data_IF_948887913001
#
_entry.id   IF_948887913001
#
_cell.length_a   1.000
_cell.length_b   1.000
_cell.length_c   1.000
_cell.angle_alpha   90.00
_cell.angle_beta   90.00
_cell.angle_gamma   90.00
#
_symmetry.space_group_name_H-M   'P 1'
#
loop_
_entity.id
_entity.type
_entity.pdbx_description
1 polymer ?
#
# COMPACT_ATOMS: atom_id res chain seq x y z
N UNK A 1 -15.61 -33.48 15.67
CA UNK A 1 -15.42 -32.94 14.69
C UNK A 1 -15.62 -31.35 14.66
N UNK A 2 -16.89 -31.01 15.24
CA UNK A 2 -17.47 -29.47 15.24
C UNK A 2 -16.86 -28.44 16.25
N UNK A 3 -16.55 -29.49 17.38
CA UNK A 3 -15.64 -27.78 18.30
C UNK A 3 -14.26 -27.58 17.99
N UNK A 4 -13.81 -28.69 17.97
CA UNK A 4 -12.13 -28.35 17.22
C UNK A 4 -11.81 -26.81 16.01
N UNK A 5 -13.39 -27.26 15.26
CA UNK A 5 -13.22 -26.52 14.00
C UNK A 5 -13.89 -24.95 13.86
N UNK A 6 -14.55 -24.87 15.82
CA UNK A 6 -15.13 -23.34 15.82
C UNK A 6 -14.46 -23.09 16.78
N UNK A 7 -13.12 -23.58 17.48
CA UNK A 7 -12.22 -22.92 18.16
C UNK A 7 -10.90 -22.85 16.76
N UNK A 8 -10.53 -23.40 15.72
CA UNK A 8 -9.86 -22.83 14.90
C UNK A 8 -10.43 -21.54 14.22
N UNK A 9 -11.71 -21.55 14.00
CA UNK A 9 -12.62 -20.50 13.19
C UNK A 9 -12.68 -19.13 14.14
N UNK A 10 -12.56 -19.58 15.77
CA UNK A 10 -12.42 -17.88 16.38
C UNK A 10 -11.10 -17.73 16.27
N UNK A 11 -9.90 -18.29 16.40
CA UNK A 11 -8.56 -17.95 16.63
C UNK A 11 -8.11 -17.29 15.38
N UNK A 12 -8.83 -18.15 13.97
CA UNK A 12 -8.53 -17.18 12.60
C UNK A 12 -9.41 -15.81 12.78
N UNK A 13 -10.88 -15.97 12.86
CA UNK A 13 -11.45 -14.59 13.42
C UNK A 13 -10.44 -13.21 14.37
N UNK A 14 -10.13 -13.74 15.05
CA UNK A 14 -9.69 -12.88 16.46
C UNK A 14 -8.42 -12.57 15.65
N UNK A 15 -7.53 -12.97 14.74
CA UNK A 15 -6.29 -12.76 14.25
C UNK A 15 -6.57 -11.96 12.97
N UNK A 16 -7.40 -11.85 11.97
CA UNK A 16 -8.36 -10.95 11.18
C UNK A 16 -8.12 -10.30 11.41
N UNK A 17 -9.41 -10.01 12.66
CA UNK A 17 -9.49 -8.58 13.50
C UNK A 17 -8.22 -8.03 13.98
N UNK A 18 -7.20 -8.75 14.47
CA UNK A 18 -6.67 -8.00 15.11
C UNK A 18 -5.60 -7.12 13.79
N UNK A 19 -5.32 -7.78 12.93
CA UNK A 19 -4.56 -7.22 11.54
C UNK A 19 -5.69 -6.27 10.94
N UNK A 20 -6.52 -6.31 10.75
CA UNK A 20 -7.72 -5.54 10.56
C UNK A 20 -7.71 -4.16 11.10
N UNK A 21 -6.90 -4.25 12.61
CA UNK A 21 -7.43 -2.98 13.20
C UNK A 21 -5.51 -2.71 12.92
N UNK A 22 -4.79 -3.14 12.72
CA UNK A 22 -3.42 -2.95 12.48
C UNK A 22 -3.28 -2.40 11.44
N UNK A 23 -3.79 -2.15 10.17
CA UNK A 23 -3.51 -1.92 9.08
C UNK A 23 -4.86 0.05 9.17
N UNK A 24 -5.95 -0.56 9.69
CA UNK A 24 -6.44 0.58 9.84
C UNK A 24 -5.86 2.02 10.96
N UNK A 25 -4.75 1.19 11.86
CA UNK A 25 -4.25 2.64 12.44
C UNK A 25 -2.68 2.71 12.01
N UNK A 26 -2.31 1.69 11.63
CA UNK A 26 -1.23 2.12 10.30
C UNK A 26 -1.44 2.83 9.06
N UNK A 27 -2.84 2.93 8.21
CA UNK A 27 -2.97 3.58 7.82
C UNK A 27 -3.46 5.31 8.05
N UNK A 28 -4.27 5.06 9.05
CA UNK A 28 -4.69 6.47 9.62
C UNK A 28 -3.89 7.07 9.73
N UNK A 29 -2.40 6.59 11.00
CA UNK A 29 -1.16 7.13 11.36
C UNK A 29 0.17 8.01 9.97
N UNK A 30 -0.23 7.07 8.55
CA UNK A 30 0.87 7.09 7.53
C UNK A 30 -0.23 7.70 6.47
N UNK A 31 -0.25 7.99 6.02
CA UNK A 31 -0.87 9.24 4.60
C UNK A 31 0.27 9.46 3.39
N UNK A 32 -0.32 8.62 2.56
CA UNK A 32 0.53 8.60 1.19
C UNK A 32 -0.14 9.82 0.35
N UNK A 33 0.81 10.96 -0.02
CA UNK A 33 0.06 11.96 -0.77
C UNK A 33 0.74 11.82 -2.02
N UNK A 34 0.20 11.52 -3.29
CA UNK A 34 0.72 11.51 -4.94
C UNK A 34 0.57 12.92 -5.08
N UNK A 35 1.77 13.51 -5.65
CA UNK A 35 1.85 15.12 -5.92
C UNK A 35 2.14 14.82 -7.88
N UNK A 36 2.14 15.82 -8.71
CA UNK A 36 2.66 15.80 -9.71
C UNK A 36 4.05 15.00 -10.03
N UNK A 37 4.94 14.98 -9.28
CA UNK A 37 6.83 15.19 -9.15
C UNK A 37 6.63 14.23 -8.12
N UNK A 38 6.06 13.74 -7.49
CA UNK A 38 6.69 12.64 -6.07
C UNK A 38 5.70 12.25 -5.35
N UNK A 39 5.58 11.34 -4.90
CA UNK A 39 5.21 10.61 -4.01
C UNK A 39 5.51 10.82 -2.43
N UNK A 40 4.61 11.89 -1.77
CA UNK A 40 5.31 11.94 -0.38
C UNK A 40 4.26 11.32 0.91
N UNK A 41 5.06 11.08 2.20
CA UNK A 41 4.56 10.17 2.94
C UNK A 41 4.88 11.19 4.06
N UNK A 42 3.56 11.26 5.00
CA UNK A 42 3.18 12.05 6.04
C UNK A 42 2.84 11.27 7.16
N UNK A 43 2.96 12.03 8.18
CA UNK A 43 2.72 10.87 9.69
C UNK A 43 2.53 12.11 10.75
N UNK A 44 1.07 11.47 11.20
CA UNK A 44 0.69 12.88 11.73
C UNK A 44 0.33 14.23 11.49
N UNK A 45 0.30 14.79 10.01
CA UNK A 45 0.26 15.96 9.47
C UNK A 45 1.92 16.53 9.01
N UNK A 46 3.03 15.71 9.65
CA UNK A 46 4.19 15.68 8.95
C UNK A 46 4.82 15.41 8.12
N UNK A 47 5.66 15.91 7.03
CA UNK A 47 6.14 15.20 6.24
C UNK A 47 7.07 14.89 6.78
N UNK A 48 7.54 12.81 6.38
CA UNK A 48 8.71 12.25 6.89
C UNK A 48 9.58 11.94 5.76
N UNK A 49 8.90 11.47 4.50
CA UNK A 49 9.64 11.30 3.45
C UNK A 49 9.14 11.60 1.52
N UNK A 50 10.14 11.65 1.05
CA UNK A 50 9.67 12.04 -0.28
C UNK A 50 9.96 10.98 -1.29
N UNK A 51 9.54 10.49 -2.17
CA UNK A 51 9.91 9.81 -3.51
C UNK A 51 9.78 10.43 -4.88
N UNK A 52 11.06 10.79 -5.20
CA UNK A 52 10.83 11.29 -6.33
C UNK A 52 10.40 10.50 -8.15
N UNK A 53 9.24 10.91 -8.22
CA UNK A 53 9.17 9.81 -9.57
C UNK A 53 10.03 9.97 -10.62
N UNK A 54 11.48 10.75 -10.41
CA UNK A 54 12.29 10.56 -11.24
C UNK A 54 13.48 9.26 -11.47
N UNK A 55 13.26 9.27 -10.23
CA UNK A 55 14.04 8.25 -9.29
C UNK A 55 13.07 6.92 -9.16
N UNK A 56 12.40 6.35 -9.71
CA UNK A 56 11.85 5.28 -10.17
C UNK A 56 11.68 4.41 -11.24
N UNK A 57 11.97 3.01 -10.95
CA UNK A 57 12.65 2.05 -12.18
C UNK A 57 11.35 1.41 -12.86
N UNK A 58 10.46 1.26 -11.50
CA UNK A 58 9.10 0.36 -11.76
C UNK A 58 8.30 0.47 -10.69
N UNK A 59 7.06 0.35 -11.04
CA UNK A 59 6.20 -0.08 -10.40
C UNK A 59 4.91 -1.03 -10.94
N UNK A 60 4.23 -1.55 -9.57
CA UNK A 60 3.44 -2.32 -9.62
C UNK A 60 2.16 -2.26 -8.92
N UNK A 61 0.84 -2.46 -9.60
CA UNK A 61 -0.27 -2.76 -8.43
C UNK A 61 0.08 -4.47 -8.58
N UNK A 62 0.21 -4.81 -7.21
CA UNK A 62 0.16 -6.37 -7.10
C UNK A 62 -1.18 -7.19 -6.58
N UNK A 63 -2.16 -6.00 -6.00
CA UNK A 63 -3.47 -6.80 -5.74
C UNK A 63 -4.29 -5.88 -6.00
N UNK A 64 -5.73 -5.34 -6.55
CA UNK A 64 -6.34 -4.44 -6.62
C UNK A 64 -7.57 -4.52 -5.71
N UNK A 65 -7.78 -5.22 -4.40
CA UNK A 65 -8.69 -5.47 -3.58
C UNK A 65 -7.94 -4.78 -2.68
N UNK A 66 -9.24 -4.52 -1.34
CA UNK A 66 -8.48 -4.11 -0.20
C UNK A 66 -7.77 -4.67 0.82
N UNK A 67 -6.57 -4.55 1.30
CA UNK A 67 -5.99 -3.36 1.18
C UNK A 67 -5.30 -3.68 0.03
N UNK A 68 -4.76 -2.31 -1.07
CA UNK A 68 -4.03 -2.76 -2.27
C UNK A 68 -2.80 -2.88 -1.72
N UNK A 69 -2.20 -3.67 -2.51
CA UNK A 69 -0.44 -3.77 -2.49
C UNK A 69 0.02 -3.11 -3.53
N UNK A 70 0.50 -1.99 -2.65
CA UNK A 70 1.46 -1.08 -4.15
C UNK A 70 2.48 -1.09 -3.98
N UNK A 71 3.43 -1.44 -4.95
CA UNK A 71 4.62 -1.65 -4.97
C UNK A 71 5.71 -0.68 -6.13
N UNK A 72 6.55 -0.16 -5.36
CA UNK A 72 7.81 0.91 -6.52
C UNK A 72 8.89 0.47 -6.08
N UNK A 73 9.89 0.51 -7.09
CA UNK A 73 11.43 0.43 -7.04
C UNK A 73 12.12 1.70 -7.51
N UNK A 74 12.56 2.63 -6.48
CA UNK A 74 13.83 3.26 -6.81
C UNK A 74 15.11 2.84 -6.87
N UNK A 75 15.65 3.86 -7.80
CA UNK A 75 17.75 3.20 -8.12
C UNK A 75 18.06 2.24 -6.72
N UNK A 76 18.16 2.88 -5.65
CA UNK A 76 18.33 2.38 -4.33
C UNK A 76 17.99 1.81 -3.56
N UNK A 77 16.46 1.25 -3.45
CA UNK A 77 15.34 0.82 -2.72
C UNK A 77 14.36 0.11 -3.43
N UNK A 78 13.65 -0.48 -2.77
CA UNK A 78 12.59 -1.51 -3.08
C UNK A 78 11.73 -1.04 -2.06
N UNK A 79 10.29 -0.60 -2.56
CA UNK A 79 9.15 -0.38 -1.55
C UNK A 79 7.74 -1.14 -2.01
N UNK A 80 7.36 -2.07 -0.87
CA UNK A 80 5.74 -2.40 -0.90
C UNK A 80 5.28 -1.85 0.19
N UNK A 81 3.79 -1.52 -0.62
CA UNK A 81 2.80 -0.86 0.54
C UNK A 81 1.61 -1.30 0.62
N UNK A 82 1.13 -1.95 1.84
CA UNK A 82 -0.36 -1.98 1.68
C UNK A 82 -0.88 -0.72 2.09
N UNK A 83 -2.01 -0.08 0.99
CA UNK A 83 -2.49 1.03 0.92
C UNK A 83 -3.68 0.90 0.83
N UNK A 84 -4.91 1.60 1.80
CA UNK A 84 -6.17 1.86 1.32
C UNK A 84 -6.75 2.79 0.47
N UNK A 85 -6.48 2.54 -0.76
CA UNK A 85 -6.25 3.67 -1.60
C UNK A 85 -7.37 3.42 -2.89
N UNK A 86 -8.33 3.86 -3.61
CA UNK A 86 -9.03 3.45 -4.71
C UNK A 86 -8.15 2.84 -5.78
N UNK A 87 -8.08 1.77 -6.20
CA UNK A 87 -6.97 1.46 -7.42
C UNK A 87 -6.85 1.57 -8.57
N UNK A 88 -7.62 2.14 -9.41
CA UNK A 88 -7.95 2.92 -10.49
C UNK A 88 -7.63 4.24 -10.36
N UNK A 89 -7.84 5.33 -9.26
CA UNK A 89 -7.63 6.66 -9.01
C UNK A 89 -5.83 6.35 -9.27
N UNK A 90 -5.45 5.54 -8.21
CA UNK A 90 -3.71 5.20 -8.27
C UNK A 90 -3.43 4.87 -9.24
N UNK A 91 -3.82 4.04 -10.46
CA UNK A 91 -3.59 3.79 -11.37
C UNK A 91 -3.20 4.49 -13.05
N UNK A 92 -4.40 5.53 -12.39
CA UNK A 92 -4.49 6.55 -13.34
C UNK A 92 -3.52 7.66 -13.48
N UNK A 93 -3.37 7.39 -12.02
CA UNK A 93 -2.39 9.34 -11.52
C UNK A 93 -1.07 8.80 -11.71
N UNK A 94 -0.81 7.21 -11.34
CA UNK A 94 0.77 7.02 -12.02
C UNK A 94 1.23 6.99 -13.23
N UNK A 95 -0.25 6.23 -14.38
CA UNK A 95 0.06 6.53 -15.88
C UNK A 95 0.70 7.92 -16.30
N UNK A 96 0.08 8.81 -15.56
CA UNK A 96 -0.07 10.16 -15.99
C UNK A 96 1.12 10.89 -15.34
N UNK A 97 2.03 10.48 -14.55
CA UNK A 97 2.84 10.64 -13.57
C UNK A 97 4.45 10.49 -13.61
N UNK A 98 3.97 9.12 -14.17
CA UNK A 98 5.35 8.04 -14.33
C UNK A 98 5.16 7.12 -15.23
N UNK A 99 6.58 6.89 -15.63
CA UNK A 99 6.56 5.86 -17.20
C UNK A 99 5.73 4.60 -16.67
N UNK A 100 5.39 4.74 -18.02
CA UNK A 100 4.61 2.82 -17.89
C UNK A 100 5.67 1.80 -17.70
N UNK A 101 4.94 1.30 -16.20
CA UNK A 101 5.76 -0.21 -15.73
C UNK A 101 6.16 -1.15 -16.64
N UNK A 102 7.74 -1.64 -16.22
CA UNK A 102 8.39 -2.48 -17.99
C UNK A 102 7.72 -3.99 -16.62
N UNK A 103 6.72 -4.71 -17.42
CA UNK A 103 6.54 -5.77 -17.46
C UNK A 103 8.02 -6.70 -17.40
N UNK A 104 8.79 -7.25 -16.98
CA UNK A 104 9.52 -8.01 -16.94
C UNK A 104 9.51 -9.47 -16.58
#
# INVERSE_FOLDING_TARGET
MGVALTVFLWWLGLLLTLFGIFLFLQTSIIRLRFTPTALEVYRGGAKIRVFPYQDWENWLIFWPGLPIIFYFKEVKSIHLLPIIFDAVTLQECLETHVPAPRRQ
#
